data_IF_950245053306
#
_entry.id   IF_950245053306
#
_cell.length_a   1.000
_cell.length_b   1.000
_cell.length_c   1.000
_cell.angle_alpha   90.00
_cell.angle_beta   90.00
_cell.angle_gamma   90.00
#
_symmetry.space_group_name_H-M   'P 1'
#
loop_
_entity.id
_entity.type
_entity.pdbx_description
1 polymer ?
#
# COMPACT_ATOMS: atom_id res chain seq x y z
N UNK A 1 5.80 2.02 2.25
CA UNK A 1 5.52 2.42 1.11
C UNK A 1 5.35 3.95 1.53
N UNK A 2 5.90 4.96 0.71
CA UNK A 2 6.07 6.58 0.79
C UNK A 2 5.84 7.13 -0.46
N UNK A 3 4.98 8.02 -0.17
CA UNK A 3 4.60 8.84 -1.24
C UNK A 3 5.43 9.72 -1.81
N UNK A 4 4.94 9.88 -3.55
CA UNK A 4 6.37 10.75 -3.85
C UNK A 4 6.43 12.52 -3.80
N UNK A 5 7.22 12.70 -3.69
CA UNK A 5 8.17 14.13 -3.21
C UNK A 5 7.62 14.12 -1.61
N UNK A 6 7.67 13.09 -0.36
CA UNK A 6 7.05 12.42 0.61
C UNK A 6 5.95 13.71 1.06
N UNK A 7 5.06 14.08 0.05
CA UNK A 7 3.50 14.65 0.50
C UNK A 7 2.91 13.99 1.41
N UNK A 8 2.03 15.09 2.10
CA UNK A 8 1.56 14.24 3.01
C UNK A 8 -0.40 14.08 2.55
N UNK A 9 -0.34 13.11 1.69
CA UNK A 9 -1.46 13.22 1.00
C UNK A 9 -2.32 11.27 1.47
N UNK A 10 -1.62 11.29 2.88
CA UNK A 10 -2.73 10.13 3.52
C UNK A 10 -3.54 10.85 4.49
N UNK A 11 -3.66 11.97 4.35
CA UNK A 11 -4.36 12.70 5.45
C UNK A 11 -5.85 12.77 5.42
N UNK A 12 -6.62 11.77 4.67
CA UNK A 12 -7.70 11.94 4.20
C UNK A 12 -8.62 10.49 5.28
N UNK A 13 -9.26 10.82 5.97
CA UNK A 13 -9.76 9.22 6.51
C UNK A 13 -10.25 8.42 4.76
N UNK A 14 -11.08 8.30 3.60
CA UNK A 14 -11.00 7.97 2.48
C UNK A 14 -9.80 7.27 2.17
N UNK A 15 -8.51 7.76 2.58
CA UNK A 15 -7.08 7.14 2.45
C UNK A 15 -7.22 5.66 2.71
N UNK A 16 -7.93 5.99 4.44
CA UNK A 16 -7.70 4.75 5.25
C UNK A 16 -8.51 4.01 4.88
N UNK A 17 -9.94 3.86 4.21
CA UNK A 17 -11.05 3.30 3.84
C UNK A 17 -10.04 2.55 2.67
N UNK A 18 -10.10 3.17 1.42
CA UNK A 18 -9.34 2.49 0.22
C UNK A 18 -8.05 1.32 0.56
N UNK A 19 -7.16 1.58 1.42
CA UNK A 19 -6.36 1.35 1.81
C UNK A 19 -6.43 -0.52 2.15
N UNK A 20 -7.16 -0.24 3.52
CA UNK A 20 -8.26 -1.49 4.05
C UNK A 20 -8.81 -2.05 3.16
N UNK A 21 -9.70 -1.67 2.01
CA UNK A 21 -10.26 -2.53 0.72
C UNK A 21 -9.26 -2.94 0.04
N UNK A 22 -7.92 -2.22 -0.56
CA UNK A 22 -6.88 -2.63 -1.18
C UNK A 22 -6.35 -4.46 -0.68
N UNK A 23 -5.77 -3.91 0.62
CA UNK A 23 -5.89 -4.96 1.70
C UNK A 23 -6.12 -6.43 1.77
N UNK A 24 -8.01 -6.15 2.03
CA UNK A 24 -8.36 -7.55 1.86
C UNK A 24 -8.57 -8.03 0.61
N UNK A 25 -8.83 -7.29 -0.20
CA UNK A 25 -8.54 -7.78 -2.42
C UNK A 25 -7.13 -8.60 -2.07
N UNK A 26 -6.04 -7.79 -1.37
CA UNK A 26 -4.74 -8.36 -1.62
C UNK A 26 -4.33 -10.21 -0.41
N UNK A 27 -5.21 -9.86 0.56
CA UNK A 27 -5.57 -11.25 1.05
C UNK A 27 -6.44 -12.23 0.82
N UNK A 28 -6.99 -12.20 -0.04
CA UNK A 28 -8.50 -12.44 -0.50
C UNK A 28 -7.43 -13.47 -2.22
N UNK A 29 -6.80 -12.77 -2.91
CA UNK A 29 -6.00 -12.88 -3.86
C UNK A 29 -4.45 -13.74 -3.45
N UNK A 30 -4.06 -13.37 -2.73
CA UNK A 30 -2.43 -13.74 -2.28
C UNK A 30 -2.33 -14.78 -0.41
N UNK A 31 -3.50 -14.71 0.28
CA UNK A 31 -3.48 -15.68 0.89
C UNK A 31 -2.49 -15.20 2.36
N UNK A 32 -1.78 -13.90 2.16
CA UNK A 32 -1.23 -14.23 3.62
C UNK A 32 -1.68 -13.40 4.12
N UNK A 33 -0.89 -13.46 5.90
CA UNK A 33 -1.40 -13.15 7.51
C UNK A 33 -0.75 -11.68 6.84
N UNK A 34 -1.88 -10.81 7.93
CA UNK A 34 -1.26 -9.28 8.53
C UNK A 34 -1.36 -9.21 9.80
N UNK A 35 -0.64 -8.82 10.47
CA UNK A 35 -0.43 -8.67 12.24
C UNK A 35 -0.10 -7.36 12.31
N UNK A 36 0.03 -6.28 11.63
CA UNK A 36 0.18 -5.11 12.01
C UNK A 36 -0.01 -3.78 10.52
N UNK A 37 -1.08 -2.76 10.44
CA UNK A 37 -0.96 -2.04 9.61
C UNK A 37 -0.82 -0.60 10.03
N UNK A 38 0.47 0.29 10.07
CA UNK A 38 0.41 1.58 10.51
C UNK A 38 -0.08 2.88 9.16
N UNK A 39 -0.57 3.30 9.05
CA UNK A 39 -0.66 5.14 8.31
C UNK A 39 -0.19 6.21 8.35
N UNK A 40 0.90 6.62 8.04
CA UNK A 40 1.16 8.18 8.26
C UNK A 40 0.81 8.55 7.62
N UNK A 41 0.87 9.96 7.31
CA UNK A 41 0.79 11.18 6.57
C UNK A 41 1.18 11.03 5.34
N UNK A 42 2.15 10.60 4.86
CA UNK A 42 2.89 10.27 4.43
C UNK A 42 3.64 8.94 3.38
N UNK A 43 3.54 8.33 4.62
CA UNK A 43 4.02 6.74 4.24
C UNK A 43 3.24 5.44 4.73
N UNK A 44 3.29 4.11 4.81
CA UNK A 44 2.74 2.97 5.17
C UNK A 44 3.80 2.03 5.37
N UNK A 45 3.42 1.41 6.85
CA UNK A 45 4.11 0.17 7.16
C UNK A 45 3.26 -1.27 7.54
N UNK A 46 3.83 -2.09 7.13
CA UNK A 46 3.09 -3.11 6.89
C UNK A 46 3.81 -4.12 7.74
N UNK A 47 3.23 -5.06 8.43
CA UNK A 47 3.29 -6.50 9.09
C UNK A 47 2.53 -7.40 8.60
N UNK A 48 3.80 -8.53 7.20
CA UNK A 48 3.27 -9.38 6.99
C UNK A 48 3.56 -10.39 7.04
N UNK A 49 3.08 -11.98 6.80
CA UNK A 49 3.71 -13.01 6.59
C UNK A 49 2.77 -13.95 5.63
N UNK A 50 4.14 -13.64 4.17
CA UNK A 50 2.97 -14.25 3.06
C UNK A 50 3.10 -15.97 3.36
N UNK A 51 2.39 -16.46 2.35
CA UNK A 51 2.64 -18.23 2.41
C UNK A 51 4.27 -18.29 2.35
N UNK A 52 4.78 -18.12 1.34
CA UNK A 52 5.99 -18.20 0.71
C UNK A 52 6.37 -17.14 0.86
N UNK A 53 7.91 -16.98 0.84
CA UNK A 53 8.42 -15.80 0.93
C UNK A 53 8.58 -15.14 -0.38
N UNK A 54 8.95 -15.90 -1.65
CA UNK A 54 8.64 -15.25 -2.94
C UNK A 54 7.68 -14.68 -3.77
N UNK A 55 6.58 -14.88 -2.45
CA UNK A 55 5.02 -13.88 -2.95
C UNK A 55 5.18 -12.72 -2.79
N UNK A 56 5.78 -12.09 -1.54
CA UNK A 56 6.17 -10.76 -1.01
C UNK A 56 6.28 -10.09 -1.95
N UNK A 57 7.04 -9.63 -2.85
CA UNK A 57 7.35 -8.94 -4.31
C UNK A 57 6.25 -8.96 -4.92
N UNK A 58 5.22 -9.75 -5.09
CA UNK A 58 3.80 -9.75 -5.73
C UNK A 58 2.76 -9.23 -5.08
N UNK A 59 3.08 -9.76 -4.02
CA UNK A 59 1.46 -8.67 -2.61
C UNK A 59 1.91 -7.42 -2.93
N UNK A 60 3.34 -6.70 -2.48
CA UNK A 60 3.73 -5.58 -2.29
C UNK A 60 3.44 -4.85 -3.51
N UNK A 61 3.88 -5.49 -5.31
CA UNK A 61 3.98 -5.16 -6.45
C UNK A 61 2.01 -4.42 -6.57
N UNK A 62 1.16 -5.21 -6.36
CA UNK A 62 0.05 -5.34 -6.49
C UNK A 62 -0.68 -4.58 -5.47
N UNK A 63 -0.08 -4.48 -4.22
CA UNK A 63 -0.62 -3.27 -3.28
C UNK A 63 -0.18 -2.40 -3.47
N UNK A 64 0.56 -2.06 -4.14
CA UNK A 64 1.34 -0.20 -4.78
C UNK A 64 0.88 0.17 -5.85
N UNK A 65 0.54 -0.97 -6.72
CA UNK A 65 -0.39 -0.56 -7.90
C UNK A 65 -1.81 0.26 -8.20
N UNK A 66 -2.32 -1.02 -7.33
CA UNK A 66 -3.96 -0.92 -6.94
C UNK A 66 -3.94 0.58 -6.18
N UNK A 67 -3.42 0.95 -4.56
CA UNK A 67 -3.91 1.84 -4.05
C UNK A 67 -2.94 2.93 -4.96
N UNK A 68 -1.63 3.18 -5.67
CA UNK A 68 -1.75 4.00 -6.72
C UNK A 68 -2.28 4.50 -7.36
N UNK A 69 -3.19 3.82 -7.96
CA UNK A 69 -4.61 3.99 -9.06
C UNK A 69 -5.54 4.20 -8.50
N UNK A 70 -6.00 3.41 -7.49
CA UNK A 70 -7.38 4.40 -6.61
C UNK A 70 -6.55 5.90 -5.70
N UNK A 71 -5.54 6.16 -5.55
CA UNK A 71 -5.28 7.62 -4.53
C UNK A 71 -5.19 8.53 -5.85
N UNK A 72 -4.97 8.05 -6.89
CA UNK A 72 -4.92 9.35 -8.44
C UNK A 72 -6.43 9.70 -8.39
N UNK A 73 -6.93 8.68 -8.47
CA UNK A 73 -8.68 8.65 -9.01
C UNK A 73 -9.00 9.70 -8.21
N UNK A 74 -9.02 9.18 -6.87
CA UNK A 74 -9.67 9.92 -5.36
C UNK A 74 -9.10 11.40 -5.50
N UNK A 75 -7.74 11.26 -5.85
CA UNK A 75 -7.41 12.87 -4.90
C UNK A 75 -7.08 13.86 -6.74
N UNK A 76 -7.69 13.58 -7.23
CA UNK A 76 -7.47 13.88 -9.04
C UNK A 76 -6.38 14.22 -9.68
N UNK A 77 -5.33 13.18 -9.40
CA UNK A 77 -4.08 13.40 -9.89
C UNK A 77 -3.54 12.09 -10.97
N UNK A 78 -2.67 12.89 -11.94
CA UNK A 78 -1.80 11.79 -12.50
C UNK A 78 -0.37 11.78 -12.10
N UNK A 79 0.38 10.65 -12.75
CA UNK A 79 1.31 10.27 -12.55
C UNK A 79 1.69 9.17 -11.69
N UNK A 80 3.35 9.63 -10.78
CA UNK A 80 3.84 8.38 -9.40
C UNK A 80 2.96 8.98 -8.43
N UNK A 81 2.05 8.39 -7.87
CA UNK A 81 2.11 8.11 -6.18
C UNK A 81 2.67 7.74 -5.36
N UNK A 82 3.45 7.04 -5.43
CA UNK A 82 4.32 6.29 -4.77
C UNK A 82 5.96 6.66 -5.36
N UNK A 83 6.90 7.19 -4.40
CA UNK A 83 8.12 7.76 -5.22
C UNK A 83 8.79 6.81 -5.28
N UNK A 84 9.26 5.35 -4.68
CA UNK A 84 10.48 4.07 -5.23
C UNK A 84 9.16 3.06 -4.63
N UNK A 85 10.14 1.62 -4.90
CA UNK A 85 9.81 0.42 -4.44
C UNK A 85 9.69 0.65 -3.13
N UNK A 86 8.95 -0.64 -2.51
CA UNK A 86 8.84 -0.80 -1.40
C UNK A 86 9.77 -1.36 -0.42
N UNK A 87 10.13 -1.28 0.76
CA UNK A 87 11.46 -1.89 1.44
C UNK A 87 10.98 -2.40 2.40
N UNK A 88 11.89 -3.39 2.50
CA UNK A 88 11.61 -4.61 3.49
C UNK A 88 12.69 -4.93 4.20
N UNK A 89 12.61 -5.32 5.69
CA UNK A 89 13.58 -5.79 6.84
C UNK A 89 12.62 -6.88 7.58
N UNK A 90 13.73 -7.88 7.45
CA UNK A 90 13.29 -9.31 8.08
C UNK A 90 14.44 -9.22 9.29
#
# INVERSE_FOLDING_TARGET
MRCNNREFRLTKLECRQVLIYAIKKAIDKYNFRMYGLCLMSNHIHYLIEPLQPSDLPKIMHWLNWYTALCFNQMLNRTGHFWEKRYHSTG
#
